data_IF_790021001399
#
_entry.id   IF_790021001399
#
_cell.length_a   1.000
_cell.length_b   1.000
_cell.length_c   1.000
_cell.angle_alpha   90.00
_cell.angle_beta   90.00
_cell.angle_gamma   90.00
#
_symmetry.space_group_name_H-M   'P 1'
#
loop_
_entity.id
_entity.type
_entity.pdbx_description
1 polymer ?
#
# COMPACT_ATOMS: atom_id res chain seq x y z
N UNK A 1 7.70 25.11 7.36
CA UNK A 1 6.57 23.74 7.88
C UNK A 1 7.66 23.39 9.36
N UNK A 2 6.82 23.12 10.09
CA UNK A 2 7.10 22.57 11.50
C UNK A 2 7.81 20.98 11.32
N UNK A 3 9.23 20.99 11.88
CA UNK A 3 9.50 19.49 11.79
C UNK A 3 8.86 18.68 12.72
N UNK A 4 8.06 17.67 11.98
CA UNK A 4 7.57 16.42 13.18
C UNK A 4 8.47 15.44 13.19
N UNK A 5 8.63 14.42 14.49
CA UNK A 5 9.26 13.19 14.61
C UNK A 5 8.33 12.43 14.54
N UNK A 6 8.40 11.86 13.33
CA UNK A 6 8.05 9.95 12.71
C UNK A 6 8.67 8.94 12.68
N UNK A 7 7.79 7.76 13.39
CA UNK A 7 7.45 6.40 13.14
C UNK A 7 7.25 5.66 11.92
N UNK A 8 7.85 4.94 10.92
CA UNK A 8 7.27 4.20 9.80
C UNK A 8 7.53 2.74 9.88
N UNK A 9 6.42 2.12 10.24
CA UNK A 9 6.62 0.52 10.61
C UNK A 9 6.14 0.20 9.70
N UNK A 10 7.01 -0.65 9.02
CA UNK A 10 6.84 -1.65 7.51
C UNK A 10 8.06 -0.77 6.67
N UNK A 11 9.26 0.21 7.69
CA UNK A 11 9.46 1.20 6.43
C UNK A 11 10.99 1.18 5.69
N UNK A 12 11.03 -0.39 5.77
CA UNK A 12 12.13 -0.80 4.75
C UNK A 12 11.47 -1.56 3.44
N UNK A 13 9.76 -1.61 3.67
CA UNK A 13 9.36 -2.12 2.84
C UNK A 13 9.01 -1.08 0.91
N UNK A 14 8.44 -1.85 0.09
CA UNK A 14 8.26 -0.73 -1.19
C UNK A 14 7.86 0.64 -0.66
N UNK A 15 6.48 0.48 -0.11
CA UNK A 15 5.95 2.14 0.08
C UNK A 15 6.94 2.69 0.83
N UNK A 16 6.68 1.76 2.40
CA UNK A 16 7.63 2.19 3.23
C UNK A 16 8.81 2.88 2.54
N UNK A 17 9.70 2.85 2.35
CA UNK A 17 11.29 3.19 1.84
C UNK A 17 11.06 4.37 0.79
N UNK A 18 9.99 4.44 0.21
CA UNK A 18 9.64 6.14 -0.85
C UNK A 18 8.86 7.15 0.22
N UNK A 19 8.04 6.19 1.14
CA UNK A 19 7.38 7.23 2.05
C UNK A 19 8.69 7.67 3.11
N UNK A 20 9.53 7.25 3.88
CA UNK A 20 10.50 7.29 4.45
C UNK A 20 11.55 8.63 3.81
N UNK A 21 11.53 8.62 2.37
CA UNK A 21 12.74 9.12 1.59
C UNK A 21 11.83 10.38 1.59
N UNK A 22 10.64 10.17 1.56
CA UNK A 22 10.09 11.51 0.80
C UNK A 22 9.88 12.41 1.93
N UNK A 23 9.67 12.05 3.29
CA UNK A 23 9.20 12.84 4.51
C UNK A 23 10.25 13.19 4.93
N UNK A 24 11.63 12.41 5.04
CA UNK A 24 12.89 12.99 5.05
C UNK A 24 13.62 14.17 4.28
N UNK A 25 12.90 14.16 3.01
CA UNK A 25 13.06 14.84 1.83
C UNK A 25 12.70 16.33 2.27
N UNK A 26 11.31 16.27 2.85
CA UNK A 26 10.78 17.41 3.77
C UNK A 26 11.04 17.97 4.53
N UNK A 27 12.01 17.64 5.15
CA UNK A 27 12.93 17.81 6.41
C UNK A 27 12.11 17.55 7.85
N UNK A 28 11.92 16.37 8.13
CA UNK A 28 11.12 15.67 9.19
C UNK A 28 11.91 14.56 9.68
N UNK A 29 11.89 14.36 11.02
CA UNK A 29 13.20 13.65 11.61
C UNK A 29 12.01 12.37 11.66
N UNK A 30 12.42 11.51 10.69
CA UNK A 30 12.08 10.21 10.58
C UNK A 30 12.60 8.74 10.77
N UNK A 31 11.85 8.00 11.75
CA UNK A 31 12.29 6.92 11.86
C UNK A 31 11.80 5.68 11.44
N UNK A 32 12.73 4.47 10.88
CA UNK A 32 12.01 3.58 10.12
C UNK A 32 11.98 2.15 11.12
N UNK A 33 10.62 1.67 10.91
CA UNK A 33 10.88 0.44 11.78
C UNK A 33 10.29 -0.87 10.77
N UNK A 34 11.50 -2.19 10.96
CA UNK A 34 10.68 -3.19 10.08
C UNK A 34 11.72 -4.44 10.83
N UNK A 35 11.52 -5.23 10.32
CA UNK A 35 11.83 -7.19 10.19
C UNK A 35 13.30 -7.48 10.21
N UNK A 36 14.02 -6.74 8.57
CA UNK A 36 14.55 -6.96 8.46
C UNK A 36 16.10 -6.53 9.08
N UNK A 37 16.87 -6.72 8.56
CA UNK A 37 18.32 -5.66 9.46
C UNK A 37 18.70 -4.91 7.59
N UNK A 38 18.97 -3.54 8.09
CA UNK A 38 19.71 -2.99 7.20
C UNK A 38 20.75 -1.69 7.54
N UNK A 39 21.77 -0.84 6.87
CA UNK A 39 22.33 -0.57 7.48
C UNK A 39 22.13 1.08 7.62
N UNK A 40 20.80 1.69 7.13
CA UNK A 40 20.24 2.51 7.17
C UNK A 40 20.23 3.59 8.44
N UNK A 41 20.67 5.16 8.72
CA UNK A 41 20.73 5.58 9.66
C UNK A 41 18.86 6.09 10.24
N UNK A 42 18.99 6.29 11.50
CA UNK A 42 17.57 6.08 11.93
C UNK A 42 16.12 5.06 11.24
N UNK A 43 16.89 3.84 11.51
CA UNK A 43 16.42 2.59 11.45
C UNK A 43 16.62 1.92 12.82
N UNK A 44 15.61 0.85 13.21
CA UNK A 44 15.29 0.10 14.43
C UNK A 44 14.82 -1.51 13.53
N UNK A 45 15.43 -2.32 14.26
CA UNK A 45 14.91 -3.64 14.32
C UNK A 45 13.66 -3.97 15.34
N UNK A 46 12.41 -3.96 14.51
CA UNK A 46 11.25 -4.60 15.51
C UNK A 46 10.21 -5.71 15.03
N UNK A 47 9.78 -6.32 15.74
CA UNK A 47 8.14 -7.11 14.74
C UNK A 47 7.15 -6.38 15.56
N UNK A 48 6.17 -5.56 15.28
CA UNK A 48 5.09 -5.23 15.38
C UNK A 48 4.09 -6.63 16.42
N UNK A 49 4.25 -7.53 16.06
CA UNK A 49 3.71 -8.51 16.81
C UNK A 49 4.29 -8.71 18.25
N UNK A 50 5.36 -8.09 18.37
CA UNK A 50 5.92 -7.77 19.50
C UNK A 50 5.82 -6.75 20.68
N UNK A 51 4.99 -6.27 21.41
CA UNK A 51 4.29 -5.57 21.78
C UNK A 51 5.38 -4.89 22.79
N UNK A 52 6.37 -5.66 23.98
CA UNK A 52 7.28 -5.56 23.90
C UNK A 52 8.68 -4.56 23.68
N UNK A 53 8.68 -4.89 22.14
CA UNK A 53 10.19 -4.73 21.34
C UNK A 53 8.98 -2.92 21.21
N UNK A 54 7.89 -2.59 20.61
CA UNK A 54 7.32 -1.52 20.16
C UNK A 54 7.95 -0.71 21.47
N UNK A 55 6.86 -0.97 22.73
CA UNK A 55 6.70 -0.19 23.86
C UNK A 55 8.53 0.23 24.25
N UNK A 56 9.41 -0.57 24.44
CA UNK A 56 10.35 0.36 24.45
C UNK A 56 11.34 1.02 23.56
N UNK A 57 10.63 1.26 21.71
CA UNK A 57 10.95 1.92 21.25
C UNK A 57 10.48 3.28 21.25
N UNK A 58 8.82 3.21 21.76
CA UNK A 58 8.43 4.71 22.52
C UNK A 58 8.67 5.15 23.64
N UNK A 59 9.49 4.31 24.40
CA UNK A 59 9.86 4.91 26.20
C UNK A 59 11.32 5.82 25.77
N UNK A 60 11.88 5.21 24.91
CA UNK A 60 12.97 6.13 24.24
C UNK A 60 13.05 7.53 23.35
N UNK A 61 11.74 7.46 22.55
CA UNK A 61 11.63 8.63 21.58
C UNK A 61 10.01 8.82 21.48
N UNK A 62 9.55 10.23 21.79
CA UNK A 62 8.33 10.20 21.69
C UNK A 62 8.27 10.41 20.03
N UNK A 63 6.52 10.31 19.07
CA UNK A 63 6.69 10.66 17.80
C UNK A 63 5.61 11.44 18.37
N UNK A 64 5.32 12.36 16.77
CA UNK A 64 4.33 12.78 16.60
C UNK A 64 3.57 12.47 15.77
N UNK A 65 4.24 11.30 14.74
CA UNK A 65 2.93 10.75 13.88
C UNK A 65 3.80 9.33 13.69
N UNK A 66 2.46 8.43 13.62
CA UNK A 66 2.77 7.08 13.36
C UNK A 66 2.57 6.55 11.76
N UNK A 67 3.25 6.30 10.88
CA UNK A 67 2.84 5.62 9.56
C UNK A 67 2.55 3.95 9.56
N UNK A 68 1.85 3.29 9.86
CA UNK A 68 1.60 1.88 10.41
C UNK A 68 1.23 1.28 8.88
N UNK A 69 2.40 1.36 7.93
CA UNK A 69 2.41 0.08 7.01
C UNK A 69 2.90 -1.31 6.76
N UNK A 70 3.59 -1.58 8.33
CA UNK A 70 3.99 -2.87 8.89
C UNK A 70 2.61 -4.30 8.77
N UNK A 71 2.87 -5.10 7.50
CA UNK A 71 1.96 -5.75 7.28
C UNK A 71 2.49 -6.85 6.22
N UNK A 72 1.33 -8.38 6.58
CA UNK A 72 1.45 -9.06 5.53
C UNK A 72 0.61 -8.63 4.63
N UNK A 73 0.75 -8.83 3.43
CA UNK A 73 0.20 -8.25 2.11
C UNK A 73 0.02 -9.16 0.80
N UNK A 74 -1.26 -9.43 0.23
CA UNK A 74 -1.50 -10.26 -1.30
C UNK A 74 -2.38 -11.13 -0.59
N UNK A 75 -3.42 -11.40 -1.85
CA UNK A 75 -4.61 -12.46 -1.69
C UNK A 75 -3.59 -13.96 -1.21
N UNK A 76 -2.99 -14.62 -1.86
CA UNK A 76 -2.36 -15.95 -2.07
C UNK A 76 -1.76 -15.65 -0.59
N UNK A 77 -0.77 -14.64 -0.41
CA UNK A 77 0.10 -15.10 0.51
C UNK A 77 -0.83 -15.20 1.99
N UNK A 78 -1.79 -13.96 2.20
CA UNK A 78 -2.96 -14.27 3.37
C UNK A 78 -3.31 -15.76 3.43
N UNK A 79 -3.90 -16.31 2.26
CA UNK A 79 -4.30 -17.76 2.33
C UNK A 79 -3.22 -18.74 2.55
N UNK A 80 -1.65 -19.07 2.25
CA UNK A 80 -0.76 -19.87 1.78
C UNK A 80 0.13 -19.43 3.49
N UNK A 81 -0.30 -18.53 4.06
CA UNK A 81 0.71 -17.98 5.24
C UNK A 81 -0.27 -17.66 6.12
N UNK A 82 -1.52 -17.90 6.75
CA UNK A 82 -2.67 -16.88 7.11
C UNK A 82 -2.24 -16.59 8.53
N UNK A 83 -0.90 -17.54 9.52
CA UNK A 83 -1.28 -17.10 10.86
C UNK A 83 -0.37 -15.98 10.73
N UNK A 84 0.18 -15.88 10.09
CA UNK A 84 1.25 -14.59 9.60
C UNK A 84 1.05 -13.30 9.41
N UNK A 85 -0.40 -13.68 8.49
CA UNK A 85 -1.40 -12.36 8.63
C UNK A 85 -1.99 -12.52 9.17
N UNK A 86 -2.59 -12.69 9.85
CA UNK A 86 -3.72 -12.20 11.04
C UNK A 86 -2.78 -11.85 12.73
N UNK A 87 -1.53 -12.82 12.75
CA UNK A 87 -0.89 -12.17 13.88
C UNK A 87 -0.44 -10.61 13.39
N UNK A 88 0.40 -10.18 12.11
CA UNK A 88 0.88 -9.09 11.94
C UNK A 88 -0.14 -8.00 11.73
N UNK A 89 -1.40 -8.15 10.71
CA UNK A 89 -2.24 -7.45 10.53
C UNK A 89 -3.59 -6.57 10.90
N UNK A 90 -3.65 -8.06 12.10
CA UNK A 90 -4.39 -7.94 13.10
C UNK A 90 -3.85 -7.69 14.60
N UNK A 91 -2.96 -8.22 15.11
CA UNK A 91 -2.38 -8.37 16.17
C UNK A 91 -1.49 -6.85 16.27
N UNK A 92 -0.53 -7.34 15.43
CA UNK A 92 0.19 -5.97 14.74
C UNK A 92 -0.78 -4.39 14.95
N UNK A 93 -1.55 -4.65 14.46
CA UNK A 93 -2.13 -3.18 14.50
C UNK A 93 -2.47 -2.60 16.04
N UNK A 94 -3.65 -4.28 16.16
CA UNK A 94 -3.71 -3.58 18.07
C UNK A 94 -2.81 -2.95 19.20
N UNK A 95 -1.54 -3.64 18.61
CA UNK A 95 -0.29 -3.70 19.71
C UNK A 95 -0.05 -1.69 19.21
N UNK A 96 0.20 -1.42 18.46
CA UNK A 96 0.30 -0.02 17.63
C UNK A 96 -0.82 1.23 18.00
N UNK A 97 -2.11 0.40 18.47
CA UNK A 97 -3.52 1.58 18.65
C UNK A 97 -3.42 1.24 20.41
N UNK A 98 -2.72 0.58 21.41
CA UNK A 98 -2.63 0.25 22.17
C UNK A 98 -1.60 1.29 23.11
N UNK A 99 -0.55 1.60 22.09
CA UNK A 99 0.22 2.69 22.11
C UNK A 99 -0.18 3.77 22.00
N UNK A 100 -0.92 4.30 20.86
CA UNK A 100 -1.60 5.09 20.42
C UNK A 100 -2.48 5.51 21.48
N UNK A 101 -3.47 4.98 22.47
CA UNK A 101 -4.27 5.15 23.15
C UNK A 101 -3.89 5.74 24.38
N UNK A 102 -2.41 5.24 24.93
CA UNK A 102 -1.57 5.88 25.77
C UNK A 102 -0.65 7.22 25.24
N UNK A 103 -0.36 7.08 24.20
CA UNK A 103 0.45 8.46 24.19
C UNK A 103 -0.01 9.46 23.08
N UNK A 104 -1.07 9.08 22.83
CA UNK A 104 -1.62 10.22 21.80
C UNK A 104 -1.13 10.88 20.84
N UNK A 105 -0.21 10.05 19.92
CA UNK A 105 0.24 10.19 18.71
C UNK A 105 -0.91 9.66 17.36
N UNK A 106 -0.59 10.80 16.49
CA UNK A 106 -1.20 10.79 15.14
C UNK A 106 -1.08 9.68 14.80
N UNK A 107 -2.08 9.02 13.65
CA UNK A 107 -1.59 7.43 13.17
C UNK A 107 -2.29 7.46 11.84
N UNK A 108 -1.20 6.82 11.11
CA UNK A 108 -2.18 6.89 9.40
C UNK A 108 -1.82 5.49 9.32
N UNK A 109 -2.82 4.64 9.26
CA UNK A 109 -3.29 3.29 9.23
C UNK A 109 -3.45 2.82 7.90
N UNK A 110 -2.33 1.90 7.41
CA UNK A 110 -2.75 1.69 5.89
C UNK A 110 -3.19 0.64 5.36
N UNK A 111 -4.22 0.66 5.33
CA UNK A 111 -5.62 -0.44 4.72
C UNK A 111 -5.52 -0.36 2.85
N UNK A 112 -6.14 -1.03 2.59
CA UNK A 112 -6.22 -1.48 1.27
C UNK A 112 -7.67 -0.93 0.48
N UNK A 113 -7.20 -0.74 -1.36
CA UNK A 113 -8.75 -0.89 -1.90
C UNK A 113 -9.15 -2.17 -1.97
N UNK A 114 -9.05 -3.76 -1.61
CA UNK A 114 -9.37 -4.49 -1.03
C UNK A 114 -10.78 -5.19 0.03
N UNK A 115 -10.38 -3.64 0.45
CA UNK A 115 -11.56 -3.71 1.65
C UNK A 115 -12.75 -3.30 1.16
N UNK A 116 -13.13 -3.38 -0.29
CA UNK A 116 -14.65 -2.85 -0.98
C UNK A 116 -14.89 -4.67 -1.03
N UNK A 117 -14.01 -5.25 -1.25
CA UNK A 117 -14.65 -6.66 -1.73
C UNK A 117 -14.73 -6.99 -3.12
N UNK A 118 -16.61 -7.84 -3.37
CA UNK A 118 -16.76 -7.45 -4.81
C UNK A 118 -17.70 -6.90 -4.67
N UNK A 119 -17.91 -5.51 -4.31
CA UNK A 119 -18.98 -4.17 -4.50
C UNK A 119 -18.58 -3.70 -5.56
N UNK A 120 -19.86 -3.75 -6.64
CA UNK A 120 -20.10 -3.49 -7.70
C UNK A 120 -20.36 -2.21 -7.99
N UNK A 121 -19.58 -1.18 -8.66
CA UNK A 121 -19.93 0.38 -8.68
C UNK A 121 -18.72 1.17 -8.10
N UNK A 122 -19.01 2.36 -7.98
CA UNK A 122 -17.59 3.51 -7.57
C UNK A 122 -17.41 3.33 -6.49
N UNK A 123 -16.04 2.75 -6.21
CA UNK A 123 -15.73 2.70 -4.79
C UNK A 123 -15.30 3.45 -4.23
N UNK A 124 -16.19 4.33 -3.94
CA UNK A 124 -15.78 5.82 -2.73
C UNK A 124 -15.91 5.08 -1.02
N UNK A 125 -14.98 6.25 -0.42
CA UNK A 125 -15.29 5.91 1.18
C UNK A 125 -16.33 5.44 2.02
N UNK A 126 -17.29 6.17 1.54
CA UNK A 126 -18.65 5.99 2.18
C UNK A 126 -18.98 4.74 1.37
N UNK A 127 -18.86 4.15 1.12
CA UNK A 127 -19.29 2.72 0.72
C UNK A 127 -19.32 1.43 1.62
N UNK A 128 -18.19 1.64 2.65
CA UNK A 128 -18.00 0.79 3.60
C UNK A 128 -18.69 1.44 4.57
N UNK A 129 -19.10 2.55 4.76
CA UNK A 129 -19.99 2.96 6.04
C UNK A 129 -21.23 2.74 5.56
N UNK A 130 -21.53 2.99 4.46
CA UNK A 130 -23.82 3.19 3.98
C UNK A 130 -23.77 1.54 3.71
N UNK A 131 -23.22 0.81 3.00
CA UNK A 131 -23.20 -0.76 2.86
C UNK A 131 -23.59 -1.42 3.72
N UNK A 132 -23.99 -2.69 3.58
CA UNK A 132 -23.84 -4.14 4.41
C UNK A 132 -23.05 -4.80 4.12
N UNK A 133 -22.64 -5.81 4.17
CA UNK A 133 -21.67 -6.80 4.51
C UNK A 133 -22.11 -7.73 3.44
N UNK A 134 -23.40 -7.70 2.79
CA UNK A 134 -23.67 -8.16 1.57
C UNK A 134 -23.53 -7.98 0.48
N UNK A 135 -23.11 -6.46 0.44
CA UNK A 135 -23.01 -5.61 -0.50
C UNK A 135 -21.16 -5.55 -0.80
N UNK A 136 -20.65 -5.64 0.35
CA UNK A 136 -19.14 -5.22 0.28
C UNK A 136 -18.45 -6.90 0.88
N UNK A 137 -18.81 -7.83 0.44
CA UNK A 137 -18.40 -9.05 0.48
C UNK A 137 -16.94 -9.26 0.46
N UNK A 138 -16.04 -9.71 1.53
CA UNK A 138 -14.48 -9.50 2.02
C UNK A 138 -14.41 -10.97 0.88
N UNK A 139 -13.45 -10.88 -0.55
CA UNK A 139 -13.10 -12.09 -0.68
C UNK A 139 -11.97 -12.78 -0.60
N UNK A 140 -11.02 -12.36 0.58
CA UNK A 140 -9.84 -13.30 0.65
C UNK A 140 -9.71 -12.53 2.54
N UNK A 141 -8.56 -13.41 3.19
CA UNK A 141 -8.36 -13.47 4.54
C UNK A 141 -7.15 -11.56 4.24
N UNK A 142 -6.75 -11.26 3.52
CA UNK A 142 -6.08 -10.23 3.18
C UNK A 142 -6.91 -8.96 3.42
N UNK A 143 -8.19 -9.12 2.70
CA UNK A 143 -9.33 -7.95 2.60
C UNK A 143 -9.54 -7.90 4.31
N UNK A 144 -9.99 -8.76 4.70
CA UNK A 144 -10.66 -8.75 5.72
C UNK A 144 -10.02 -8.31 7.26
N UNK A 145 -8.31 -8.75 7.29
CA UNK A 145 -7.61 -8.34 7.94
C UNK A 145 -7.21 -6.70 7.92
N UNK A 146 -7.47 -6.19 6.51
CA UNK A 146 -7.29 -4.56 6.61
C UNK A 146 -9.06 -3.97 6.88
N UNK A 147 -10.31 -4.46 6.56
CA UNK A 147 -11.03 -4.08 7.32
C UNK A 147 -11.07 -4.19 8.75
N UNK A 148 -10.85 -5.25 9.30
CA UNK A 148 -10.90 -5.36 11.06
C UNK A 148 -9.55 -4.45 11.19
N UNK A 149 -8.50 -4.12 10.79
CA UNK A 149 -7.46 -2.71 11.02
C UNK A 149 -8.46 -1.83 10.76
N UNK A 150 -9.19 -1.09 9.68
CA UNK A 150 -10.00 -0.03 10.41
C UNK A 150 -11.53 -0.07 11.21
N UNK A 151 -11.95 -0.94 11.39
CA UNK A 151 -13.04 -1.31 12.51
C UNK A 151 -12.08 -1.03 13.82
N UNK A 152 -11.15 -1.64 14.10
CA UNK A 152 -10.56 -1.24 15.12
C UNK A 152 -9.38 0.14 15.29
N UNK A 153 -8.92 1.13 14.33
CA UNK A 153 -8.89 2.65 14.58
C UNK A 153 -10.48 3.02 14.76
N UNK A 154 -11.77 3.17 13.92
CA UNK A 154 -12.77 3.71 14.29
C UNK A 154 -13.00 3.51 16.27
N UNK A 155 -12.89 2.14 16.42
CA UNK A 155 -13.30 1.74 17.66
C UNK A 155 -12.50 2.62 18.36
N UNK A 156 -11.45 2.60 18.37
CA UNK A 156 -10.17 3.47 19.33
C UNK A 156 -10.57 4.83 19.15
N UNK A 157 -10.90 5.14 17.90
CA UNK A 157 -11.34 6.84 17.66
C UNK A 157 -12.62 7.40 18.89
N UNK A 158 -13.69 6.38 18.30
CA UNK A 158 -14.74 6.51 19.15
C UNK A 158 -14.79 6.13 21.20
N UNK A 159 -13.68 5.30 21.42
CA UNK A 159 -13.79 5.00 22.88
C UNK A 159 -12.89 6.01 23.24
N UNK A 160 -11.62 6.16 22.85
CA UNK A 160 -10.21 6.82 23.70
C UNK A 160 -9.87 7.73 23.29
N UNK A 161 -10.91 8.76 21.65
CA UNK A 161 -10.34 9.86 21.00
C UNK A 161 -8.76 9.88 20.61
N UNK A 162 -8.82 8.80 20.11
CA UNK A 162 -7.48 8.13 18.95
C UNK A 162 -7.43 8.94 17.82
N UNK A 163 -6.54 10.06 17.21
CA UNK A 163 -6.38 10.43 16.30
C UNK A 163 -5.25 9.65 15.07
N UNK A 164 -6.53 9.38 14.12
CA UNK A 164 -6.11 8.08 12.96
C UNK A 164 -6.74 8.58 11.72
N UNK A 165 -6.14 8.53 10.76
CA UNK A 165 -6.45 8.32 9.27
C UNK A 165 -6.16 7.52 8.97
N UNK A 166 -7.28 6.78 7.77
CA UNK A 166 -6.66 5.39 7.00
C UNK A 166 -6.82 6.08 5.98
N UNK A 167 -6.46 4.90 5.15
CA UNK A 167 -5.39 5.14 3.45
C UNK A 167 -5.53 4.37 3.10
N UNK A 168 -6.65 4.27 1.88
CA UNK A 168 -6.68 2.73 1.22
C UNK A 168 -6.09 2.48 -0.36
N UNK A 169 -4.40 2.16 -0.89
CA UNK A 169 -3.92 2.48 -1.78
C UNK A 169 -4.38 2.05 -2.57
N UNK A 170 -4.34 2.00 -3.98
CA UNK A 170 -4.84 1.41 -5.02
C UNK A 170 -3.61 0.82 -6.00
N UNK A 171 -2.68 -0.31 -6.28
CA UNK A 171 -2.69 -1.16 -7.29
C UNK A 171 -0.97 -0.07 -7.43
N UNK A 172 -0.26 0.59 -6.16
CA UNK A 172 1.17 0.65 -6.04
C UNK A 172 1.77 -0.01 -6.85
N UNK A 173 2.75 0.71 -7.32
CA UNK A 173 4.15 0.17 -8.55
C UNK A 173 5.14 1.18 -8.31
N UNK A 174 6.57 0.38 -8.41
CA UNK A 174 7.46 1.32 -8.96
C UNK A 174 8.57 0.52 -8.08
N UNK A 175 10.16 1.64 -8.02
CA UNK A 175 10.95 1.57 -7.35
C UNK A 175 10.94 0.77 -5.84
N UNK A 176 12.32 -0.08 -5.87
CA UNK A 176 11.63 -0.75 -4.20
C UNK A 176 10.66 -1.88 -4.38
N UNK A 177 10.16 -2.29 -5.03
CA UNK A 177 9.27 -3.18 -5.03
C UNK A 177 9.39 -4.38 -5.81
N UNK A 178 10.38 -5.32 -5.38
CA UNK A 178 11.12 -6.55 -5.69
C UNK A 178 10.16 -7.56 -6.00
N UNK A 179 10.61 -8.18 -6.91
CA UNK A 179 9.79 -9.32 -7.51
C UNK A 179 9.54 -10.16 -6.57
N UNK A 180 8.32 -11.00 -6.34
CA UNK A 180 7.57 -11.83 -5.34
C UNK A 180 6.60 -12.58 -6.06
N UNK A 181 5.70 -13.62 -6.02
CA UNK A 181 4.92 -14.30 -6.59
C UNK A 181 3.74 -14.05 -6.34
N UNK A 182 3.90 -13.37 -4.43
CA UNK A 182 2.71 -12.64 -4.24
C UNK A 182 2.41 -11.26 -3.88
N UNK A 183 3.54 -10.22 -5.17
CA UNK A 183 3.28 -9.13 -5.51
C UNK A 183 2.00 -8.47 -6.69
N UNK A 184 1.50 -7.52 -6.72
CA UNK A 184 1.01 -7.13 -7.84
C UNK A 184 1.39 -7.35 -9.41
N UNK A 185 0.35 -7.25 -9.91
CA UNK A 185 0.80 -7.83 -11.41
C UNK A 185 1.74 -7.22 -12.43
N UNK A 186 1.68 -5.38 -11.85
CA UNK A 186 2.90 -5.22 -12.32
C UNK A 186 4.70 -5.33 -12.69
N UNK A 187 4.67 -5.37 -11.02
CA UNK A 187 6.49 -5.97 -10.86
C UNK A 187 6.46 -7.25 -11.15
N UNK A 188 5.58 -8.26 -11.11
CA UNK A 188 5.72 -9.54 -11.55
C UNK A 188 5.83 -9.42 -13.06
N UNK A 189 4.72 -9.14 -14.35
CA UNK A 189 5.16 -9.40 -15.30
C UNK A 189 6.32 -8.31 -15.89
N UNK A 190 6.79 -7.04 -15.13
CA UNK A 190 8.20 -6.64 -15.46
C UNK A 190 9.09 -7.82 -15.42
N UNK A 191 9.56 -8.77 -14.19
CA UNK A 191 10.38 -9.29 -13.86
C UNK A 191 10.46 -10.77 -14.66
N UNK A 192 9.06 -10.93 -15.18
CA UNK A 192 8.83 -12.35 -16.47
C UNK A 192 9.19 -11.95 -17.51
N UNK A 193 9.16 -10.63 -18.21
CA UNK A 193 9.20 -10.14 -19.18
C UNK A 193 11.01 -10.21 -19.12
N UNK A 194 11.35 -9.54 -18.12
CA UNK A 194 13.16 -9.45 -18.31
C UNK A 194 13.48 -10.47 -18.56
N UNK A 195 13.31 -11.27 -17.57
CA UNK A 195 14.31 -13.08 -17.06
C UNK A 195 13.78 -13.66 -18.51
N UNK A 196 12.95 -13.53 -19.41
CA UNK A 196 12.12 -14.31 -20.43
C UNK A 196 11.65 -15.41 -19.50
N UNK A 197 10.98 -14.72 -18.70
CA UNK A 197 9.77 -16.09 -18.35
C UNK A 197 8.07 -16.01 -18.79
N UNK A 198 7.72 -17.14 -18.25
CA UNK A 198 6.24 -17.33 -19.11
C UNK A 198 5.24 -16.66 -18.44
N UNK A 199 4.24 -16.04 -18.27
CA UNK A 199 3.17 -15.19 -17.37
C UNK A 199 1.63 -15.55 -17.53
N UNK A 200 0.75 -15.38 -17.01
CA UNK A 200 -0.63 -15.43 -17.44
C UNK A 200 -1.12 -14.05 -16.95
N UNK A 201 -2.00 -13.19 -17.70
CA UNK A 201 -2.64 -12.50 -18.07
C UNK A 201 -4.10 -12.73 -18.34
N UNK A 202 -4.75 -11.63 -17.25
CA UNK A 202 -6.09 -12.25 -17.13
C UNK A 202 -6.83 -10.88 -18.10
N UNK A 203 -7.31 -11.03 -19.04
CA UNK A 203 -8.34 -9.93 -19.70
C UNK A 203 -9.60 -9.76 -19.34
N UNK A 204 -10.36 -8.91 -19.40
CA UNK A 204 -11.30 -8.36 -19.04
C UNK A 204 -11.11 -7.71 -17.66
N UNK A 205 -9.77 -7.87 -16.50
CA UNK A 205 -9.98 -6.86 -15.24
C UNK A 205 -9.36 -6.21 -15.35
N UNK A 206 -10.18 -4.98 -15.51
CA UNK A 206 -9.35 -2.78 -15.51
C UNK A 206 -9.05 -2.56 -13.91
N UNK A 207 -7.92 -1.98 -14.11
CA UNK A 207 -7.33 -1.36 -12.37
C UNK A 207 -6.87 0.05 -13.17
N UNK A 208 -7.22 1.20 -11.98
CA UNK A 208 -6.28 2.13 -12.15
C UNK A 208 -4.46 1.63 -11.34
N UNK A 209 -3.68 2.01 -11.73
CA UNK A 209 -2.61 1.97 -11.12
C UNK A 209 -1.97 3.42 -10.79
N UNK A 210 -0.95 3.22 -9.56
CA UNK A 210 -0.32 4.55 -9.57
C UNK A 210 0.76 4.14 -8.86
N UNK A 211 2.22 4.99 -9.50
CA UNK A 211 3.12 5.15 -9.64
C UNK A 211 4.15 5.49 -8.05
N UNK A 212 4.77 4.83 -7.40
CA UNK A 212 4.87 4.75 -5.72
C UNK A 212 5.50 6.61 -5.24
N UNK A 213 6.07 7.15 -6.51
CA UNK A 213 6.61 8.72 -6.19
C UNK A 213 5.39 9.74 -5.42
N UNK A 214 4.25 9.52 -6.46
CA UNK A 214 2.71 10.21 -6.68
C UNK A 214 2.60 9.64 -5.39
N UNK A 215 2.14 8.23 -5.44
CA UNK A 215 1.83 7.77 -3.42
C UNK A 215 2.40 8.22 -2.36
N UNK A 216 3.67 8.14 -2.46
CA UNK A 216 4.26 8.60 -1.14
C UNK A 216 4.34 10.24 -1.08
N UNK A 217 4.48 10.91 -2.33
CA UNK A 217 3.88 11.90 -1.95
C UNK A 217 2.80 12.38 -1.48
N UNK A 218 1.78 12.04 -1.88
CA UNK A 218 0.74 12.13 -1.28
C UNK A 218 0.29 11.94 0.30
N UNK A 219 0.97 10.76 0.56
CA UNK A 219 0.99 10.26 2.13
C UNK A 219 1.62 11.44 3.02
N UNK A 220 2.61 11.61 2.28
CA UNK A 220 3.55 13.10 3.12
C UNK A 220 2.99 13.87 3.17
N UNK A 221 1.59 14.65 2.72
CA UNK A 221 1.11 15.40 2.42
C UNK A 221 -0.01 15.82 3.62
N UNK A 222 0.10 14.27 4.62
CA UNK A 222 -1.12 14.07 5.05
C UNK A 222 -0.29 14.51 6.73
N UNK A 223 0.66 14.69 6.79
CA UNK A 223 1.07 15.72 8.01
C UNK A 223 1.07 16.90 8.17
N UNK A 224 0.66 17.80 7.00
CA UNK A 224 -0.42 19.11 6.75
C UNK A 224 -1.55 18.86 6.63
N UNK A 225 -1.88 17.92 6.50
CA UNK A 225 -3.29 18.17 6.12
C UNK A 225 -4.26 16.63 6.60
N UNK A 226 -4.06 16.93 8.10
CA UNK A 226 -4.47 15.78 8.96
C UNK A 226 -5.95 16.16 9.37
N UNK A 227 -6.99 15.52 9.10
CA UNK A 227 -8.28 15.22 9.64
C UNK A 227 -8.45 13.80 10.41
N UNK A 228 -8.75 13.86 11.18
CA UNK A 228 -8.73 12.41 12.32
C UNK A 228 -10.05 11.93 12.08
N UNK A 229 -10.28 10.72 11.69
CA UNK A 229 -11.50 9.97 11.56
C UNK A 229 -11.36 9.47 10.07
N UNK A 230 -11.04 10.30 9.28
CA UNK A 230 -11.25 10.33 7.88
C UNK A 230 -10.61 8.85 7.29
N UNK A 231 -11.19 8.50 5.77
CA UNK A 231 -10.50 7.28 5.13
C UNK A 231 -10.56 7.85 4.04
N UNK A 232 -9.12 7.51 3.11
CA UNK A 232 -8.99 8.26 1.46
C UNK A 232 -8.64 7.05 0.77
N UNK A 233 -8.95 6.87 -0.57
CA UNK A 233 -8.60 6.54 -1.55
C UNK A 233 -7.74 6.90 -2.13
N UNK A 234 -6.54 5.99 -2.49
CA UNK A 234 -4.82 7.17 -3.24
C UNK A 234 -4.84 6.18 -4.48
N UNK A 235 -4.52 6.80 -5.43
CA UNK A 235 -4.21 5.79 -6.76
C UNK A 235 -4.00 6.69 -7.95
N UNK A 236 -4.05 6.32 -9.16
CA UNK A 236 -3.26 7.08 -10.04
C UNK A 236 -4.82 7.67 -10.93
N UNK A 237 -4.61 8.55 -11.60
CA UNK A 237 -6.16 9.32 -12.44
C UNK A 237 -7.25 7.98 -12.79
N UNK A 238 -8.19 8.52 -12.88
CA UNK A 238 -9.05 8.24 -13.55
C UNK A 238 -9.14 7.57 -15.27
N UNK A 239 -8.48 8.55 -15.87
CA UNK A 239 -8.29 8.34 -16.88
C UNK A 239 -7.02 7.32 -17.43
N UNK A 240 -6.57 6.69 -16.37
CA UNK A 240 -5.54 5.99 -16.56
C UNK A 240 -6.19 4.39 -16.28
N UNK A 241 -7.50 4.41 -16.01
CA UNK A 241 -7.85 3.22 -15.68
C UNK A 241 -8.05 2.10 -17.19
N UNK A 242 -7.40 1.16 -17.15
CA UNK A 242 -7.02 0.22 -18.22
C UNK A 242 -7.27 -1.48 -17.94
N UNK A 243 -7.21 -2.00 -19.02
CA UNK A 243 -7.25 -3.57 -19.08
C UNK A 243 -6.00 -4.12 -18.55
N UNK A 244 -5.98 -5.07 -17.74
CA UNK A 244 -4.13 -5.80 -17.53
C UNK A 244 -3.90 -6.33 -18.60
N UNK A 245 -4.25 -6.25 -19.75
CA UNK A 245 -3.69 -6.77 -21.26
C UNK A 245 -3.18 -5.83 -21.30
N UNK A 246 -3.37 -4.82 -21.65
CA UNK A 246 -2.92 -3.46 -21.81
C UNK A 246 -1.59 -3.07 -21.17
N UNK A 247 -1.78 -3.30 -19.79
CA UNK A 247 -0.89 -3.27 -19.07
C UNK A 247 0.62 -3.89 -19.12
N UNK A 248 0.10 -5.50 -19.76
CA UNK A 248 1.02 -5.99 -20.35
C UNK A 248 2.21 -5.51 -21.52
N UNK A 249 1.11 -4.91 -22.71
CA UNK A 249 1.42 -4.95 -23.81
C UNK A 249 2.43 -3.48 -23.74
N UNK A 250 1.86 -2.54 -22.40
CA UNK A 250 3.29 -1.70 -22.11
C UNK A 250 4.22 -1.69 -21.63
N UNK A 251 4.32 -2.87 -20.42
CA UNK A 251 5.45 -3.67 -20.23
C UNK A 251 6.68 -4.20 -21.47
N UNK A 252 5.58 -4.71 -21.99
CA UNK A 252 6.28 -5.65 -23.13
C UNK A 252 7.08 -5.09 -24.40
N UNK A 253 6.17 -3.75 -24.83
CA UNK A 253 6.80 -2.53 -25.36
C UNK A 253 8.45 -1.94 -24.27
N UNK A 254 8.20 -1.83 -23.55
CA UNK A 254 8.99 -1.34 -22.60
C UNK A 254 10.42 -1.83 -22.35
N UNK A 255 10.50 -3.04 -22.14
CA UNK A 255 11.30 -4.40 -22.08
C UNK A 255 12.00 -4.63 -23.49
N UNK A 256 11.35 -4.30 -24.54
CA UNK A 256 11.42 -4.56 -25.93
C UNK A 256 11.02 -6.11 -26.35
N UNK A 257 10.45 -6.68 -25.77
CA UNK A 257 9.69 -8.22 -26.36
C UNK A 257 8.17 -8.04 -26.68
N UNK A 258 7.82 -9.17 -27.58
CA UNK A 258 6.57 -9.61 -27.78
C UNK A 258 5.80 -10.66 -26.79
N UNK A 259 4.81 -11.02 -26.89
CA UNK A 259 3.77 -11.70 -26.22
C UNK A 259 3.70 -13.03 -26.15
N UNK A 260 4.76 -13.67 -27.19
CA UNK A 260 4.85 -15.14 -27.14
C UNK A 260 5.51 -16.29 -25.78
N UNK A 261 5.43 -15.21 -24.53
CA UNK A 261 5.52 -15.77 -23.60
C UNK A 261 4.23 -16.04 -22.52
N UNK A 262 2.94 -15.30 -23.26
CA UNK A 262 1.89 -14.28 -22.59
C UNK A 262 1.14 -15.82 -22.74
N UNK A 263 0.23 -16.04 -21.58
CA UNK A 263 -0.84 -16.76 -21.63
C UNK A 263 -1.76 -16.03 -20.70
N UNK A 264 -2.86 -15.95 -22.26
CA UNK A 264 -4.13 -14.95 -21.81
C UNK A 264 -5.21 -16.22 -21.19
N UNK A 265 -6.28 -15.84 -20.32
CA UNK A 265 -7.18 -16.30 -18.98
C UNK A 265 -8.24 -15.32 -19.03
N UNK A 266 -9.50 -15.86 -18.92
CA UNK A 266 -10.39 -14.95 -19.09
C UNK A 266 -11.13 -14.85 -18.09
N UNK A 267 -10.43 -14.63 -16.50
CA UNK A 267 -11.07 -14.57 -15.01
C UNK A 267 -10.00 -15.24 -14.48
N UNK A 268 -9.62 -14.30 -13.15
CA UNK A 268 -9.02 -14.91 -12.10
C UNK A 268 -9.34 -14.78 -11.02
N UNK A 269 -9.23 -16.07 -10.02
CA UNK A 269 -10.33 -16.02 -8.86
C UNK A 269 -10.13 -14.81 -7.84
N UNK A 270 -10.97 -15.12 -6.48
CA UNK A 270 -10.74 -14.22 -5.87
C UNK A 270 -10.68 -12.84 -5.71
N UNK A 271 -11.14 -12.09 -7.22
CA UNK A 271 -11.05 -11.06 -7.18
C UNK A 271 -11.55 -10.32 -7.85
N UNK A 272 -12.47 -8.95 -8.18
CA UNK A 272 -13.27 -8.16 -8.94
C UNK A 272 -12.94 -8.16 -10.37
N UNK A 273 -13.80 -8.37 -11.44
CA UNK A 273 -13.35 -7.86 -12.78
C UNK A 273 -12.86 -6.60 -12.47
N UNK A 274 -13.04 -5.67 -12.36
CA UNK A 274 -13.73 -4.14 -12.67
C UNK A 274 -13.66 -3.43 -10.74
N UNK A 275 -12.24 -2.56 -10.52
CA UNK A 275 -12.20 -1.29 -9.70
C UNK A 275 -11.95 -0.11 -9.93
N UNK A 276 -13.07 0.04 -10.31
CA UNK A 276 -13.17 1.64 -10.66
C UNK A 276 -13.76 2.36 -9.22
N UNK A 277 -12.49 2.90 -8.66
CA UNK A 277 -12.33 4.23 -7.06
C UNK A 277 -12.89 5.15 -7.54
N UNK A 278 -13.03 6.06 -6.41
CA UNK A 278 -13.16 7.19 -6.37
C UNK A 278 -12.16 7.66 -5.65
N UNK A 279 -11.22 8.96 -6.69
CA UNK A 279 -10.23 9.92 -5.37
C UNK A 279 -10.79 11.07 -4.97
N UNK A 280 -12.02 11.35 -5.15
CA UNK A 280 -12.12 13.41 -5.33
C UNK A 280 -11.80 13.64 -3.71
N UNK A 281 -11.80 12.73 -2.71
CA UNK A 281 -11.47 13.03 -1.37
C UNK A 281 -10.33 12.97 -1.07
N UNK A 282 -9.31 12.67 -1.59
CA UNK A 282 -8.00 12.94 -1.16
C UNK A 282 -7.34 13.85 -2.22
N UNK A 283 -8.22 13.99 -3.36
CA UNK A 283 -7.78 15.53 -4.26
C UNK A 283 -7.83 16.62 -3.26
N UNK A 284 -9.05 16.87 -2.74
CA UNK A 284 -9.59 17.86 -1.99
C UNK A 284 -8.73 17.91 -0.92
N UNK A 285 -8.68 17.05 0.09
CA UNK A 285 -8.13 17.05 1.70
C UNK A 285 -6.35 16.89 1.40
N UNK A 286 -6.15 15.84 0.77
CA UNK A 286 -4.49 15.51 0.58
C UNK A 286 -4.13 16.11 -0.59
N UNK A 287 -4.21 17.16 -1.29
CA UNK A 287 -3.56 17.80 -2.71
C UNK A 287 -3.05 16.13 -3.08
N UNK A 288 -3.73 15.53 -3.64
CA UNK A 288 -3.74 14.43 -4.20
C UNK A 288 -3.69 15.07 -5.90
N UNK A 289 -2.50 14.32 -6.66
CA UNK A 289 -2.45 14.45 -7.48
C UNK A 289 -1.23 14.19 -8.41
N UNK A 290 -1.70 12.82 -8.68
CA UNK A 290 -0.41 12.47 -9.77
C UNK A 290 0.12 12.55 -11.05
N UNK A 291 1.18 12.60 -11.23
CA UNK A 291 2.20 13.10 -12.54
C UNK A 291 2.42 12.30 -13.09
N UNK A 292 2.49 10.86 -12.43
CA UNK A 292 3.38 9.73 -13.74
C UNK A 292 2.27 9.01 -14.62
N UNK A 293 1.95 9.46 -15.53
CA UNK A 293 1.37 8.50 -16.32
C UNK A 293 1.71 6.93 -16.68
N UNK A 294 0.92 5.60 -16.60
CA UNK A 294 1.27 4.41 -16.68
C UNK A 294 2.58 4.07 -17.50
N UNK A 295 2.58 4.56 -18.70
CA UNK A 295 3.93 4.73 -19.51
C UNK A 295 5.10 4.87 -19.13
N UNK A 296 4.86 5.90 -18.30
CA UNK A 296 6.44 6.84 -17.80
C UNK A 296 6.93 6.15 -16.30
N UNK A 297 5.74 5.67 -15.98
CA UNK A 297 5.64 5.29 -14.52
C UNK A 297 6.56 3.40 -14.43
N UNK A 298 5.73 3.06 -15.91
CA UNK A 298 6.32 1.37 -15.83
C UNK A 298 7.79 1.81 -16.71
N UNK A 299 7.94 2.64 -17.68
CA UNK A 299 9.13 2.82 -17.88
C UNK A 299 10.50 2.96 -16.63
N UNK A 300 10.15 4.06 -16.02
CA UNK A 300 11.31 4.31 -14.64
C UNK A 300 11.19 2.83 -13.68
N UNK A 301 10.10 1.93 -13.59
CA UNK A 301 10.01 0.67 -13.00
C UNK A 301 11.16 -0.03 -13.99
N UNK A 302 10.93 -0.55 -14.97
CA UNK A 302 11.64 -1.24 -15.62
C UNK A 302 13.04 -0.63 -15.57
N UNK A 303 13.68 0.01 -15.87
CA UNK A 303 15.14 0.41 -15.85
C UNK A 303 15.48 0.70 -14.55
N UNK A 304 14.86 0.69 -13.07
CA UNK A 304 14.76 0.35 -11.77
C UNK A 304 15.13 -1.05 -11.40
N UNK A 305 14.50 -2.03 -11.83
CA UNK A 305 14.49 -3.49 -11.62
C UNK A 305 15.63 -3.85 -12.57
N UNK A 306 15.94 -3.25 -14.00
CA UNK A 306 17.17 -3.55 -14.51
C UNK A 306 18.41 -3.20 -14.03
N UNK A 307 18.23 -2.39 -13.46
CA UNK A 307 19.83 -2.14 -12.26
C UNK A 307 19.86 -2.69 -11.36
N UNK A 308 18.88 -2.68 -10.83
CA UNK A 308 18.63 -3.81 -9.52
C UNK A 308 18.92 -5.01 -9.48
N UNK A 309 18.49 -5.47 -10.82
CA UNK A 309 18.71 -7.23 -10.47
C UNK A 309 20.10 -6.81 -11.69
N UNK A 310 20.54 -6.11 -11.83
CA UNK A 310 22.28 -6.18 -12.80
C UNK A 310 22.01 -6.43 -14.22
N UNK A 311 20.63 -6.64 -14.64
CA UNK A 311 20.41 -6.64 -16.19
C UNK A 311 21.59 -6.00 -17.32
N UNK A 312 22.67 -6.25 -17.63
CA UNK A 312 23.18 -5.74 -18.61
C UNK A 312 22.37 -4.93 -19.81
N UNK A 313 22.78 -3.70 -20.45
CA UNK A 313 21.75 -3.73 -21.92
C UNK A 313 21.79 -4.89 -22.97
#
# INVERSE_FOLDING_TARGET
>A
MKTETILVTGGAGFIGTNLVNELARRGHEVMALDLYNTNRDNYVRADVRNYRQLEKIFEKRKFDYVYHLAAEYGRWNGEDYYENLWQTNVMGTKHVLRLQEKLKFRMIFFSSAEVYGDYEGIMSEDVMINNSIKDTYQMNDYAITKWAGELMCMNSFKMFGTETIRVRPVNCYGPHEHYNPYRGFIPKFIYHALFNKPYTVFKGHKRIIDYVEDTARTFANIVDNFIPGEAYNVGGKQEWERDIKEYSDLILKAVGRDDSLVTYKEAEPFTTKIKTMAFSKSVRDLKHDPKFPPEEGIRKTVEWMKWYYRISE
#
